data_IF_325791160608
#
_entry.id   IF_325791160608
#
_cell.length_a   1.000
_cell.length_b   1.000
_cell.length_c   1.000
_cell.angle_alpha   90.00
_cell.angle_beta   90.00
_cell.angle_gamma   90.00
#
_symmetry.space_group_name_H-M   'P 1'
#
loop_
_entity.id
_entity.type
_entity.pdbx_description
1 polymer ?
#
# COMPACT_ATOMS: atom_id res chain seq x y z
N UNK A 1 -54.58 -23.77 -54.07
CA UNK A 1 -53.77 -22.85 -53.95
C UNK A 1 -53.77 -22.30 -52.53
N UNK A 2 -53.47 -23.41 -51.69
CA UNK A 2 -53.34 -22.74 -50.11
C UNK A 2 -52.24 -21.68 -49.94
N UNK A 3 -52.90 -20.96 -49.24
CA UNK A 3 -52.06 -19.51 -48.89
C UNK A 3 -51.95 -19.54 -46.96
N UNK A 4 -50.77 -20.19 -46.49
CA UNK A 4 -50.24 -19.76 -45.01
C UNK A 4 -49.96 -18.84 -44.51
N UNK A 5 -50.46 -17.75 -43.78
CA UNK A 5 -50.30 -16.89 -43.16
C UNK A 5 -49.33 -17.62 -41.99
N UNK A 6 -48.06 -16.75 -42.21
CA UNK A 6 -46.64 -16.71 -41.57
C UNK A 6 -46.82 -15.91 -40.01
N UNK A 7 -46.66 -16.32 -38.77
CA UNK A 7 -46.89 -15.58 -37.40
C UNK A 7 -45.31 -15.01 -37.35
N UNK A 8 -45.33 -14.05 -36.57
CA UNK A 8 -44.04 -12.91 -36.74
C UNK A 8 -43.06 -13.56 -35.79
N UNK A 9 -41.99 -13.60 -35.70
CA UNK A 9 -40.18 -14.24 -35.28
C UNK A 9 -40.09 -13.04 -34.46
N UNK A 10 -40.38 -13.11 -32.60
CA UNK A 10 -39.39 -13.07 -31.68
C UNK A 10 -38.25 -13.17 -31.38
N UNK A 11 -37.23 -12.09 -31.18
CA UNK A 11 -36.06 -12.82 -30.62
C UNK A 11 -35.93 -12.91 -29.51
N UNK A 12 -35.54 -14.37 -29.51
CA UNK A 12 -35.28 -15.23 -27.84
C UNK A 12 -34.53 -13.83 -27.06
N UNK A 13 -34.63 -13.31 -25.93
CA UNK A 13 -33.35 -12.62 -24.96
C UNK A 13 -33.06 -14.04 -24.61
N UNK A 14 -31.51 -13.91 -24.91
CA UNK A 14 -30.72 -14.86 -24.51
C UNK A 14 -30.09 -14.42 -22.84
N UNK A 15 -31.15 -15.67 -21.88
CA UNK A 15 -30.96 -15.27 -20.64
C UNK A 15 -28.98 -15.35 -20.38
N UNK A 16 -28.61 -14.43 -20.16
CA UNK A 16 -26.97 -14.97 -20.08
C UNK A 16 -26.98 -15.04 -18.42
N UNK A 17 -26.81 -16.63 -17.65
CA UNK A 17 -26.58 -17.19 -16.58
C UNK A 17 -25.27 -15.75 -15.98
N UNK A 18 -26.19 -15.33 -15.26
CA UNK A 18 -25.11 -14.42 -14.97
C UNK A 18 -23.97 -15.28 -13.79
N UNK A 19 -22.96 -15.53 -14.27
CA UNK A 19 -21.88 -15.99 -13.68
C UNK A 19 -21.64 -15.59 -12.07
N UNK A 20 -21.41 -16.83 -11.69
CA UNK A 20 -21.27 -15.98 -10.06
C UNK A 20 -19.65 -15.14 -10.16
N UNK A 21 -19.95 -13.98 -9.88
CA UNK A 21 -18.68 -13.29 -10.07
C UNK A 21 -18.79 -13.78 -8.16
N UNK A 22 -17.24 -14.43 -7.98
CA UNK A 22 -16.97 -14.72 -6.56
C UNK A 22 -15.68 -13.71 -6.86
N UNK A 23 -15.71 -12.76 -5.32
CA UNK A 23 -14.73 -11.73 -5.38
C UNK A 23 -13.50 -12.68 -5.21
N UNK A 24 -12.02 -12.16 -5.43
CA UNK A 24 -10.94 -13.12 -4.91
C UNK A 24 -11.06 -12.81 -3.31
N UNK A 25 -10.24 -14.46 -3.15
CA UNK A 25 -10.50 -14.86 -1.97
C UNK A 25 -10.09 -13.41 -1.02
N UNK A 26 -10.68 -13.11 -0.19
CA UNK A 26 -10.57 -11.76 0.98
C UNK A 26 -9.97 -12.47 2.14
N UNK A 27 -9.02 -13.21 1.72
CA UNK A 27 -8.34 -14.02 2.88
C UNK A 27 -6.65 -13.74 3.10
N UNK A 28 -6.41 -12.78 1.55
CA UNK A 28 -5.19 -12.28 1.01
C UNK A 28 -5.36 -10.48 0.80
N UNK A 29 -4.46 -9.49 1.64
CA UNK A 29 -4.11 -8.54 1.25
C UNK A 29 -2.53 -8.46 0.51
N UNK A 30 -3.13 -7.41 -1.12
CA UNK A 30 -2.42 -7.03 -1.79
C UNK A 30 -0.89 -6.32 -1.31
N UNK A 31 0.47 -6.79 -0.80
CA UNK A 31 0.98 -5.83 -0.58
C UNK A 31 1.49 -4.68 -1.84
N UNK A 32 1.18 -3.57 -1.64
CA UNK A 32 1.38 -2.67 -2.50
C UNK A 32 2.41 -1.46 -1.80
N UNK A 33 4.04 -2.23 -2.75
CA UNK A 33 5.39 -1.09 -2.36
C UNK A 33 5.26 0.13 -3.08
N UNK A 34 5.72 1.31 -1.88
CA UNK A 34 5.21 2.29 -2.27
C UNK A 34 6.98 3.33 -2.28
N UNK A 35 7.57 3.20 -3.09
CA UNK A 35 8.78 3.81 -3.02
C UNK A 35 9.12 5.44 -2.66
N UNK A 36 9.87 5.87 -2.12
CA UNK A 36 10.61 7.27 -1.93
C UNK A 36 10.66 8.05 -2.73
N UNK A 37 11.55 9.16 -2.77
CA UNK A 37 12.31 10.14 -3.44
C UNK A 37 13.38 9.64 -4.22
N UNK A 38 13.55 9.43 -5.28
CA UNK A 38 14.44 8.95 -6.26
C UNK A 38 14.33 7.45 -6.30
N UNK A 39 13.35 6.58 -6.18
CA UNK A 39 12.79 5.27 -6.24
C UNK A 39 13.63 4.78 -5.37
N UNK A 40 13.70 3.24 -5.52
CA UNK A 40 13.64 2.17 -4.98
C UNK A 40 15.15 1.74 -5.70
N UNK A 41 16.54 1.81 -5.39
CA UNK A 41 17.30 0.58 -6.44
C UNK A 41 16.81 -0.90 -6.26
N UNK A 42 17.92 -1.42 -7.36
CA UNK A 42 18.00 -2.76 -7.15
C UNK A 42 18.28 -3.59 -6.15
N UNK A 43 19.10 -2.99 -5.34
CA UNK A 43 19.43 -4.09 -3.61
C UNK A 43 18.52 -3.54 -2.86
N UNK A 44 17.78 -2.62 -2.47
CA UNK A 44 16.61 -2.12 -1.91
C UNK A 44 15.79 -3.13 -1.79
N UNK A 45 15.38 -3.10 -0.03
CA UNK A 45 14.37 -4.37 0.41
C UNK A 45 12.99 -4.02 -0.43
N UNK A 46 12.37 -2.62 -0.66
CA UNK A 46 11.13 -2.80 -1.76
C UNK A 46 11.22 -3.36 -3.25
N UNK A 47 12.36 -3.16 -3.07
CA UNK A 47 12.70 -4.11 -5.05
C UNK A 47 12.88 -5.35 -4.35
N UNK A 48 13.97 -5.98 -4.17
CA UNK A 48 13.53 -7.13 -3.42
C UNK A 48 11.87 -8.21 -3.29
N UNK A 49 11.54 -7.20 -2.48
CA UNK A 49 10.12 -7.59 -1.80
C UNK A 49 9.04 -7.39 -2.99
N UNK A 50 9.59 -6.67 -3.86
CA UNK A 50 8.39 -6.46 -5.37
C UNK A 50 8.87 -7.73 -6.23
N UNK A 51 9.98 -8.45 -6.09
CA UNK A 51 10.26 -9.25 -6.73
C UNK A 51 9.56 -10.61 -6.50
N UNK A 52 9.97 -10.78 -5.14
CA UNK A 52 9.62 -12.23 -4.27
C UNK A 52 8.46 -12.25 -3.31
N UNK A 53 7.48 -11.65 -3.33
CA UNK A 53 6.12 -11.62 -2.26
C UNK A 53 5.30 -11.59 -3.66
N UNK A 54 4.42 -13.13 -3.32
CA UNK A 54 3.28 -13.35 -4.31
C UNK A 54 2.11 -12.03 -4.55
N UNK A 55 1.99 -11.62 -5.48
CA UNK A 55 0.81 -10.92 -5.89
C UNK A 55 1.13 -9.37 -5.27
N UNK A 56 2.38 -9.10 -4.77
CA UNK A 56 3.42 -7.66 -4.76
C UNK A 56 3.07 -6.67 -5.93
N UNK A 57 2.51 -5.44 -5.62
CA UNK A 57 2.52 -4.84 -6.51
C UNK A 57 3.41 -3.24 -6.54
N UNK A 58 4.13 -2.66 -7.22
CA UNK A 58 5.03 -1.48 -7.08
C UNK A 58 3.87 -0.04 -7.97
N UNK A 59 3.75 1.14 -6.87
CA UNK A 59 3.95 1.94 -7.58
C UNK A 59 5.00 2.60 -8.31
N UNK A 60 4.67 3.16 -9.75
CA UNK A 60 5.40 3.86 -10.22
C UNK A 60 5.32 5.36 -10.67
N UNK A 61 5.97 6.23 -9.90
CA UNK A 61 5.76 7.65 -10.06
C UNK A 61 6.39 7.92 -11.88
N UNK A 62 5.95 9.22 -12.03
CA UNK A 62 6.02 9.66 -13.36
C UNK A 62 7.17 10.61 -13.22
N UNK A 63 7.61 11.66 -11.80
CA UNK A 63 9.14 12.24 -11.33
C UNK A 63 9.36 11.56 -10.44
N UNK A 64 10.62 10.96 -10.56
CA UNK A 64 11.25 10.51 -9.10
C UNK A 64 12.10 11.09 -8.21
N UNK A 65 12.47 12.66 -9.43
CA UNK A 65 13.80 13.71 -8.92
C UNK A 65 12.75 14.79 -8.53
N UNK A 66 11.54 15.19 -9.16
CA UNK A 66 10.75 16.20 -8.97
C UNK A 66 9.28 16.18 -8.22
N UNK A 67 9.69 15.71 -6.93
CA UNK A 67 8.17 14.98 -6.80
C UNK A 67 7.30 16.56 -6.50
N UNK A 68 5.81 16.07 -6.70
CA UNK A 68 4.86 16.50 -6.89
C UNK A 68 3.78 15.84 -5.86
N UNK A 69 3.27 16.34 -4.63
CA UNK A 69 2.24 15.87 -3.70
C UNK A 69 1.19 15.36 -4.34
N UNK A 70 -0.03 16.02 -5.00
CA UNK A 70 -0.76 15.78 -5.92
C UNK A 70 -0.53 14.76 -6.55
N UNK A 71 0.56 14.65 -7.46
CA UNK A 71 0.45 14.00 -8.86
C UNK A 71 1.23 12.73 -8.19
N UNK A 72 1.80 12.38 -7.03
CA UNK A 72 2.34 11.48 -6.59
C UNK A 72 1.22 10.47 -5.66
N UNK A 73 -0.40 11.44 -4.73
CA UNK A 73 -1.01 11.00 -4.27
C UNK A 73 -2.22 10.89 -4.99
N UNK A 74 -2.15 11.22 -6.43
CA UNK A 74 -2.93 10.79 -7.04
C UNK A 74 -3.22 9.25 -7.65
N UNK A 75 -1.57 9.15 -8.46
CA UNK A 75 -0.85 7.67 -8.47
C UNK A 75 -0.79 6.60 -7.75
N UNK A 76 -0.75 6.95 -6.35
CA UNK A 76 -0.85 6.03 -5.60
C UNK A 76 -2.66 5.90 -4.99
N UNK A 77 -3.09 6.48 -4.80
CA UNK A 77 -5.16 6.45 -4.50
C UNK A 77 -5.26 5.64 -6.08
N UNK A 78 -4.95 6.07 -7.05
CA UNK A 78 -4.84 4.98 -8.75
C UNK A 78 -4.35 3.70 -8.35
N UNK A 79 -3.46 3.38 -7.52
CA UNK A 79 -2.97 1.69 -7.72
C UNK A 79 -4.08 1.53 -6.40
N UNK A 80 -4.10 2.02 -5.48
CA UNK A 80 -4.97 1.75 -4.22
C UNK A 80 -6.05 0.95 -4.79
N UNK A 81 -7.00 2.18 -5.66
CA UNK A 81 -8.01 1.75 -5.73
C UNK A 81 -8.47 0.53 -6.77
N UNK A 82 -7.46 0.52 -7.82
CA UNK A 82 -7.20 -0.82 -8.77
C UNK A 82 -7.01 -2.03 -8.00
N UNK A 83 -6.42 -2.19 -7.03
CA UNK A 83 -5.72 -3.13 -6.15
C UNK A 83 -7.24 -4.14 -6.22
N UNK A 84 -6.64 -5.56 -6.83
CA UNK A 84 -7.85 -6.70 -6.95
C UNK A 84 -8.27 -7.13 -5.41
N UNK A 85 -8.02 -6.67 -4.34
CA UNK A 85 -7.76 -6.96 -2.84
C UNK A 85 -7.61 -5.62 -1.80
N UNK A 86 -8.19 -5.56 -0.91
CA UNK A 86 -7.60 -4.65 0.34
C UNK A 86 -6.26 -4.76 0.11
N UNK A 87 -5.47 -3.90 0.42
CA UNK A 87 -3.74 -3.21 0.24
C UNK A 87 -3.22 -3.40 1.40
N UNK A 88 -1.78 -4.25 1.89
CA UNK A 88 -1.38 -3.60 2.37
C UNK A 88 0.17 -2.50 2.41
N UNK A 89 -0.15 -1.35 2.55
CA UNK A 89 1.01 -0.64 2.04
C UNK A 89 1.74 -0.68 2.14
N UNK A 90 3.45 -1.43 1.86
CA UNK A 90 5.03 -0.90 2.27
C UNK A 90 5.61 0.53 1.37
N UNK A 91 5.51 1.29 2.47
CA UNK A 91 5.76 2.78 2.13
C UNK A 91 7.26 2.65 2.52
N UNK A 92 8.07 3.54 1.92
CA UNK A 92 9.05 3.80 2.34
C UNK A 92 9.55 5.51 2.34
N UNK A 93 10.36 6.31 3.34
CA UNK A 93 10.34 7.62 3.00
C UNK A 93 9.42 8.74 2.55
N UNK A 94 9.65 9.32 1.50
CA UNK A 94 8.56 10.54 1.01
C UNK A 94 7.34 9.40 0.60
N UNK A 95 7.25 8.29 0.40
CA UNK A 95 5.81 7.03 0.33
C UNK A 95 4.87 7.43 1.79
N UNK A 96 5.78 7.35 2.65
CA UNK A 96 4.95 7.50 3.89
C UNK A 96 4.41 8.65 3.87
N UNK A 97 4.52 9.62 3.65
CA UNK A 97 4.07 10.81 3.39
C UNK A 97 2.77 10.90 2.82
N UNK A 98 3.37 10.51 1.44
CA UNK A 98 1.97 10.14 -0.15
C UNK A 98 0.77 9.29 0.55
N UNK A 99 1.42 8.29 1.95
CA UNK A 99 0.33 7.47 2.04
C UNK A 99 -0.47 8.26 2.92
N UNK A 100 0.35 9.45 3.90
CA UNK A 100 -0.59 9.44 4.84
C UNK A 100 -1.68 10.86 4.06
N UNK A 101 -1.52 11.41 3.05
CA UNK A 101 -1.85 12.28 2.22
C UNK A 101 -3.22 11.34 1.47
N UNK A 102 -3.24 10.07 1.34
CA UNK A 102 -4.66 9.49 0.34
C UNK A 102 -5.65 10.23 0.95
N UNK A 103 -6.81 10.16 0.08
CA UNK A 103 -8.03 10.41 -0.02
C UNK A 103 -8.74 9.38 0.47
N UNK A 104 -9.86 9.68 1.66
CA UNK A 104 -10.48 8.80 1.72
C UNK A 104 -11.22 7.55 2.11
N UNK A 105 -11.58 7.58 0.00
CA UNK A 105 -12.33 6.85 -0.79
C UNK A 105 -10.57 5.66 -0.89
N UNK A 106 -10.00 5.79 -1.36
CA UNK A 106 -8.23 5.31 -1.30
C UNK A 106 -8.19 4.55 0.24
N UNK A 107 -7.96 5.35 1.07
CA UNK A 107 -7.77 5.02 2.17
C UNK A 107 -8.87 3.78 3.11
N UNK A 108 -10.01 4.07 2.28
CA UNK A 108 -11.03 2.76 3.06
C UNK A 108 -10.46 1.33 2.14
N UNK A 109 -9.93 1.07 1.46
CA UNK A 109 -9.57 0.17 0.79
C UNK A 109 -8.09 -0.33 1.30
N UNK A 110 -6.97 0.54 2.28
CA UNK A 110 -6.24 -0.04 2.56
C UNK A 110 -6.42 -0.41 3.96
N UNK A 111 -5.93 -2.04 4.26
CA UNK A 111 -6.14 -2.73 5.37
C UNK A 111 -4.90 -2.58 6.52
N UNK A 112 -4.10 -2.06 6.16
CA UNK A 112 -2.70 -1.82 6.79
C UNK A 112 -1.85 -1.16 6.71
N UNK A 113 -0.64 -0.82 7.14
CA UNK A 113 0.56 -0.05 6.62
C UNK A 113 2.05 -0.23 7.61
N UNK A 114 2.65 -0.79 6.38
CA UNK A 114 4.28 -0.67 7.24
C UNK A 114 4.69 0.60 6.30
N UNK A 115 4.81 1.86 7.49
CA UNK A 115 5.75 2.85 6.81
C UNK A 115 7.26 3.10 7.82
N UNK A 116 7.91 3.02 6.75
CA UNK A 116 9.82 2.67 7.27
C UNK A 116 10.21 3.93 6.62
N UNK A 117 11.18 4.65 7.68
CA UNK A 117 11.72 5.90 7.78
C UNK A 117 10.81 7.19 7.00
N UNK A 118 10.12 7.66 7.52
CA UNK A 118 9.07 8.25 6.97
C UNK A 118 9.67 9.48 6.63
N UNK A 119 9.65 10.03 5.67
CA UNK A 119 10.73 11.83 5.67
C UNK A 119 10.24 12.85 6.66
N UNK A 120 10.92 13.76 6.21
CA UNK A 120 10.72 15.55 7.08
C UNK A 120 10.65 16.45 5.91
N UNK A 121 9.87 16.70 5.15
CA UNK A 121 9.30 17.56 3.94
C UNK A 121 10.02 18.47 4.34
N UNK A 122 9.41 19.26 5.30
CA UNK A 122 10.02 20.81 5.68
C UNK A 122 11.46 21.04 5.87
N UNK A 123 12.68 20.27 5.89
CA UNK A 123 13.90 19.93 6.18
C UNK A 123 14.45 20.05 4.56
N UNK A 124 13.23 20.00 3.40
CA UNK A 124 14.36 19.78 2.10
C UNK A 124 13.35 19.89 0.63
N UNK A 125 14.27 21.41 0.44
CA UNK A 125 12.93 22.28 -0.24
C UNK A 125 12.68 21.73 -1.52
N UNK A 126 13.18 20.11 -1.88
CA UNK A 126 12.69 19.80 -3.11
C UNK A 126 11.01 18.71 -2.50
N UNK A 127 11.33 18.53 -1.62
CA UNK A 127 9.27 18.04 -1.11
C UNK A 127 8.75 18.93 -0.35
N UNK A 128 8.87 19.88 -0.56
CA UNK A 128 8.29 21.16 0.33
C UNK A 128 6.25 21.15 -0.08
N UNK A 129 5.98 20.68 -1.51
CA UNK A 129 4.86 20.24 -1.69
C UNK A 129 3.55 19.17 -0.72
N UNK A 130 4.49 18.47 -0.47
CA UNK A 130 4.06 17.69 0.75
C UNK A 130 3.81 18.00 2.32
N UNK A 131 4.40 19.33 2.39
CA UNK A 131 4.34 19.74 3.63
C UNK A 131 2.75 20.41 3.49
N UNK A 132 2.13 21.03 4.73
CA UNK A 132 2.43 20.32 5.87
C UNK A 132 2.38 18.91 5.90
N UNK A 133 2.81 18.04 7.02
CA UNK A 133 2.51 16.88 6.82
C UNK A 133 1.50 16.33 7.85
N UNK A 134 0.03 15.14 6.92
CA UNK A 134 -1.20 15.16 7.64
C UNK A 134 -1.43 14.78 9.22
N UNK A 135 -1.90 15.98 10.15
CA UNK A 135 -2.00 15.86 11.33
C UNK A 135 -3.35 14.67 11.44
N UNK A 136 -3.48 13.25 11.99
CA UNK A 136 -4.83 12.88 12.20
C UNK A 136 -4.57 10.93 12.09
N UNK A 137 -5.61 10.16 12.54
CA UNK A 137 -5.31 9.45 13.20
C UNK A 137 -5.85 8.64 11.81
N UNK A 138 -4.71 7.45 11.19
CA UNK A 138 -4.70 6.68 9.86
C UNK A 138 -6.30 5.84 10.05
N UNK A 139 -7.17 5.71 9.01
CA UNK A 139 -8.30 4.79 9.43
C UNK A 139 -7.90 3.60 9.38
N UNK A 140 -6.95 2.70 9.69
CA UNK A 140 -6.64 1.47 9.32
C UNK A 140 -5.14 1.73 10.45
N UNK A 141 -4.80 0.48 10.87
CA UNK A 141 -3.63 -0.35 11.46
C UNK A 141 -2.48 0.17 10.40
N UNK A 142 -1.66 0.52 11.40
CA UNK A 142 0.15 0.68 11.24
C UNK A 142 1.62 0.85 11.96
N UNK A 143 2.43 0.76 11.54
CA UNK A 143 3.71 0.25 11.73
C UNK A 143 4.30 1.38 11.45
N UNK A 144 4.82 2.47 12.10
CA UNK A 144 5.53 3.34 11.94
C UNK A 144 7.02 2.61 12.49
N UNK A 145 8.21 2.19 11.67
CA UNK A 145 9.72 2.08 11.61
C UNK A 145 10.34 2.95 11.51
N UNK A 146 11.45 3.67 12.21
CA UNK A 146 12.74 4.44 12.39
C UNK A 146 13.77 4.51 12.99
N UNK A 147 14.77 4.75 12.52
CA UNK A 147 16.10 4.63 12.65
C UNK A 147 16.46 5.76 13.65
N UNK A 148 17.32 5.32 14.67
CA UNK A 148 17.84 6.67 15.61
C UNK A 148 18.61 7.32 15.01
N UNK A 149 19.67 7.50 13.86
CA UNK A 149 20.16 8.43 12.96
C UNK A 149 19.65 8.57 11.66
N UNK A 150 19.00 8.94 11.21
CA UNK A 150 17.86 8.59 10.03
C UNK A 150 18.66 10.48 9.13
N UNK A 151 18.97 10.44 8.44
CA UNK A 151 19.82 12.02 8.62
C UNK A 151 18.41 12.40 7.77
N UNK A 152 17.07 11.99 7.05
CA UNK A 152 16.34 12.38 6.36
C UNK A 152 15.04 13.00 7.24
N UNK A 153 14.91 12.44 8.41
CA UNK A 153 13.74 12.55 9.56
C UNK A 153 14.22 11.81 10.85
N UNK A 154 14.32 13.12 12.14
CA UNK A 154 14.74 12.83 13.30
C UNK A 154 13.51 11.72 14.10
N UNK A 155 14.08 10.60 14.65
CA UNK A 155 13.58 9.87 15.53
C UNK A 155 12.58 10.54 16.31
N UNK A 156 12.94 11.70 17.09
CA UNK A 156 11.97 12.40 17.85
C UNK A 156 10.84 12.56 17.03
N UNK A 157 10.57 12.94 15.56
CA UNK A 157 9.51 13.43 14.30
C UNK A 157 9.09 12.60 14.48
N UNK A 158 9.83 11.01 13.74
CA UNK A 158 9.31 10.16 13.35
C UNK A 158 8.23 9.31 14.24
N UNK A 159 8.55 9.13 15.79
CA UNK A 159 8.09 8.97 17.32
C UNK A 159 6.50 10.09 17.13
N UNK A 160 6.59 11.40 16.17
CA UNK A 160 5.68 11.93 16.73
C UNK A 160 4.49 11.69 15.53
N UNK A 161 5.11 11.42 14.62
CA UNK A 161 4.24 10.98 13.23
C UNK A 161 3.53 9.84 14.11
N UNK A 162 3.69 8.55 14.51
CA UNK A 162 3.61 7.45 14.75
C UNK A 162 2.64 7.84 15.78
N UNK A 163 2.46 8.67 16.85
CA UNK A 163 1.27 8.87 18.02
C UNK A 163 0.42 9.90 17.54
N UNK A 164 0.94 11.05 16.36
CA UNK A 164 -0.08 11.39 15.34
C UNK A 164 -1.27 10.75 14.69
N UNK A 165 -1.07 9.91 13.90
CA UNK A 165 -1.14 8.89 13.09
C UNK A 165 -1.58 7.32 13.79
N UNK A 166 -1.72 7.61 15.11
CA UNK A 166 -2.13 6.08 15.63
C UNK A 166 -1.43 4.79 15.56
N UNK A 167 0.10 5.04 15.17
CA UNK A 167 0.51 3.92 14.72
C UNK A 167 1.45 3.18 15.84
N UNK A 168 1.71 1.53 15.66
CA UNK A 168 2.71 1.35 15.99
C UNK A 168 3.75 2.01 16.15
N UNK A 169 4.77 2.10 17.07
CA UNK A 169 6.29 2.64 16.75
C UNK A 169 7.07 1.88 16.74
N UNK A 170 8.31 1.24 15.77
CA UNK A 170 9.57 0.56 15.78
C UNK A 170 10.43 1.30 15.77
N UNK A 171 11.53 1.89 16.57
CA UNK A 171 12.80 2.25 16.62
C UNK A 171 13.54 1.48 16.39
N UNK A 172 14.48 1.62 15.23
CA UNK A 172 15.92 1.20 15.51
C UNK A 172 17.11 1.78 15.65
N UNK A 173 17.98 1.36 16.57
CA UNK A 173 18.96 1.61 16.43
C UNK A 173 20.06 2.06 15.34
N UNK A 174 20.56 2.97 15.17
CA UNK A 174 21.45 3.25 14.29
C UNK A 174 21.60 2.44 12.94
N UNK A 175 20.29 2.32 12.17
CA UNK A 175 19.51 1.51 10.94
C UNK A 175 19.75 2.93 9.53
N UNK A 176 20.49 3.89 9.93
CA UNK A 176 20.27 5.00 8.75
C UNK A 176 19.04 5.26 8.13
N UNK A 177 18.93 5.47 6.72
CA UNK A 177 17.73 5.75 6.30
C UNK A 177 16.97 4.11 5.92
N UNK A 178 17.38 3.11 6.27
CA UNK A 178 16.82 1.85 6.34
C UNK A 178 16.92 1.46 4.63
N UNK A 179 17.86 1.56 4.14
CA UNK A 179 17.96 1.54 2.76
C UNK A 179 19.13 0.29 2.60
N UNK A 180 19.97 0.38 1.12
CA UNK A 180 20.81 -0.36 0.83
C UNK A 180 22.41 0.20 1.54
N UNK A 181 22.53 1.27 1.68
CA UNK A 181 23.79 2.40 2.37
C UNK A 181 23.76 1.80 3.88
N UNK A 182 22.99 1.52 4.72
CA UNK A 182 22.61 1.02 6.18
C UNK A 182 22.27 -0.23 6.07
N UNK A 183 22.98 -1.36 5.00
CA UNK A 183 22.87 -2.35 5.08
C UNK A 183 20.84 -3.35 4.86
N UNK A 184 20.55 -2.73 4.47
CA UNK A 184 18.57 -3.38 4.32
C UNK A 184 18.42 -3.41 3.14
N UNK A 185 19.04 -4.52 2.70
CA UNK A 185 18.71 -5.39 1.48
C UNK A 185 17.66 -6.33 1.55
N UNK A 186 17.36 -7.74 2.14
CA UNK A 186 16.57 -8.67 2.36
C UNK A 186 15.52 -8.61 3.72
N UNK A 187 16.47 -7.80 4.46
CA UNK A 187 15.49 -6.80 5.78
C UNK A 187 14.65 -7.64 6.14
N UNK A 188 14.99 -9.23 6.85
CA UNK A 188 13.84 -10.12 7.79
C UNK A 188 13.12 -9.29 8.94
N UNK A 189 13.52 -8.36 9.76
CA UNK A 189 13.10 -7.46 10.53
C UNK A 189 11.59 -7.10 9.86
N UNK A 190 11.75 -6.57 8.64
CA UNK A 190 10.77 -5.64 7.79
C UNK A 190 9.90 -6.90 7.23
N UNK A 191 10.29 -8.09 7.24
CA UNK A 191 9.16 -8.98 6.38
C UNK A 191 8.53 -9.67 7.91
N UNK A 192 9.16 -9.81 9.05
CA UNK A 192 7.99 -9.75 9.95
C UNK A 192 7.12 -9.27 10.68
N UNK A 193 7.09 -7.84 10.23
CA UNK A 193 6.48 -6.89 10.24
C UNK A 193 5.45 -6.65 9.35
N UNK A 194 5.90 -6.80 8.08
CA UNK A 194 4.70 -6.69 7.11
C UNK A 194 4.05 -7.86 7.31
N UNK A 195 4.59 -9.20 7.94
CA UNK A 195 3.36 -10.42 7.81
C UNK A 195 2.77 -10.04 9.30
N UNK A 196 2.95 -9.36 10.23
CA UNK A 196 2.42 -9.15 11.38
C UNK A 196 1.25 -8.11 11.18
N UNK A 197 0.81 -7.69 9.83
CA UNK A 197 0.15 -6.51 9.25
C UNK A 197 -0.95 -7.20 7.75
N UNK A 198 -0.54 -8.99 7.61
CA UNK A 198 -1.00 -9.32 6.43
C UNK A 198 -2.81 -10.10 7.63
N UNK A 199 -3.75 -10.33 6.69
CA UNK A 199 -5.04 -11.08 7.39
C UNK A 199 -4.41 -12.29 7.57
N UNK A 200 -5.37 -12.74 8.64
CA UNK A 200 -4.60 -14.16 8.96
C UNK A 200 -5.66 -14.73 8.34
N UNK A 201 -4.80 -15.94 7.30
CA UNK A 201 -5.98 -16.96 6.63
C UNK A 201 -7.10 -17.97 7.62
N UNK A 202 -8.33 -17.06 7.73
CA UNK A 202 -9.45 -17.86 8.58
C UNK A 202 -9.48 -19.47 8.03
N UNK A 203 -9.52 -20.46 8.62
CA UNK A 203 -9.20 -21.73 8.28
C UNK A 203 -10.64 -21.74 8.60
N UNK A 204 -11.51 -21.89 7.37
CA UNK A 204 -13.15 -22.57 7.89
C UNK A 204 -12.84 -24.01 8.63
N UNK A 205 -13.71 -23.62 9.88
CA UNK A 205 -14.23 -24.55 10.42
C UNK A 205 -15.21 -25.53 10.01
N UNK A 206 -14.93 -26.68 9.43
CA UNK A 206 -15.53 -27.74 9.03
C UNK A 206 -16.19 -28.20 10.56
N UNK A 207 -17.67 -28.11 10.53
CA UNK A 207 -18.32 -28.57 10.93
C UNK A 207 -18.63 -30.16 10.89
N UNK A 208 -17.49 -30.68 11.37
CA UNK A 208 -18.03 -32.70 11.65
C UNK A 208 -19.31 -32.68 12.47
N UNK A 209 -20.23 -32.99 11.54
CA UNK A 209 -21.53 -33.51 12.39
C UNK A 209 -21.24 -34.70 12.37
N UNK A 210 -21.50 -34.88 13.80
CA UNK A 210 -21.56 -36.04 14.59
C UNK A 210 -22.42 -37.10 14.35
#
# INVERSE_FOLDING_TARGET
MQASTSTPWTPQRSHAIAGHWTPPDAAHATPLIVPGWRDSGPGHWQTLWAERLPGAQRVVQDDWLHPARDAWVATLAAAVLRAPAPVVLVAHSLGCIAAAHLPPAAAARVHAALLVAPADPERRAVLDSFAPVPSGRLPYRSIVVASSNDPYCPVRLAGAYARSWGSEFVRLPDAGHINVESGHGDWPLGLALLQSLLPVASVPLHHIAI
#
